data_IF_611769821625
#
_entry.id   IF_611769821625
#
_cell.length_a   1.000
_cell.length_b   1.000
_cell.length_c   1.000
_cell.angle_alpha   90.00
_cell.angle_beta   90.00
_cell.angle_gamma   90.00
#
_symmetry.space_group_name_H-M   'P 1'
#
loop_
_entity.id
_entity.type
_entity.pdbx_description
1 polymer ?
#
# COMPACT_ATOMS: atom_id res chain seq x y z
N UNK A 1 -12.00 -10.66 -14.02
CA UNK A 1 -10.67 -11.18 -13.33
C UNK A 1 -11.31 -10.52 -11.70
N UNK A 2 -11.26 -9.15 -11.99
CA UNK A 2 -11.85 -8.72 -10.43
C UNK A 2 -12.91 -9.48 -9.69
N UNK A 3 -14.01 -9.64 -10.69
CA UNK A 3 -14.87 -10.26 -9.82
C UNK A 3 -14.34 -11.91 -9.04
N UNK A 4 -13.72 -12.21 -10.21
CA UNK A 4 -13.19 -13.34 -9.04
C UNK A 4 -12.70 -13.54 -7.87
N UNK A 5 -11.62 -12.21 -7.46
CA UNK A 5 -11.13 -11.59 -6.24
C UNK A 5 -12.13 -11.47 -5.36
N UNK A 6 -13.21 -10.51 -5.77
CA UNK A 6 -13.55 -10.31 -5.20
C UNK A 6 -14.97 -11.41 -4.27
N UNK A 7 -15.22 -12.58 -5.50
CA UNK A 7 -16.27 -13.77 -4.99
C UNK A 7 -15.52 -15.03 -4.20
N UNK A 8 -14.22 -14.54 -4.22
CA UNK A 8 -13.38 -15.89 -3.31
C UNK A 8 -13.44 -15.21 -1.87
N UNK A 9 -14.16 -15.72 -1.13
CA UNK A 9 -14.66 -15.83 0.12
C UNK A 9 -13.66 -16.82 1.01
N UNK A 10 -12.16 -16.43 0.57
CA UNK A 10 -11.06 -17.65 1.18
C UNK A 10 -9.43 -16.12 1.36
N UNK A 11 -9.87 -15.56 2.47
CA UNK A 11 -8.58 -14.41 2.21
C UNK A 11 -6.87 -15.10 2.19
N UNK A 12 -6.99 -16.30 2.79
CA UNK A 12 -5.44 -16.86 1.99
C UNK A 12 -5.55 -17.25 0.42
N UNK A 13 -6.41 -17.79 -0.04
CA UNK A 13 -5.85 -17.59 -1.64
C UNK A 13 -5.63 -16.36 -2.28
N UNK A 14 -6.75 -15.45 -1.75
CA UNK A 14 -6.25 -14.08 -2.37
C UNK A 14 -4.80 -13.43 -2.02
N UNK A 15 -4.28 -13.48 -0.64
CA UNK A 15 -3.12 -12.90 -0.17
C UNK A 15 -2.14 -13.99 -0.84
N UNK A 16 -2.18 -15.18 -1.54
CA UNK A 16 -1.34 -15.94 -2.18
C UNK A 16 -1.11 -15.90 -3.37
N UNK A 17 -2.45 -15.13 -3.70
CA UNK A 17 -2.23 -14.82 -5.44
C UNK A 17 -1.46 -13.15 -5.82
N UNK A 18 -2.11 -12.44 -4.49
CA UNK A 18 -1.30 -11.01 -4.41
C UNK A 18 0.20 -11.08 -4.63
N UNK A 19 0.74 -11.90 -3.56
CA UNK A 19 1.93 -12.30 -3.06
C UNK A 19 2.89 -12.83 -4.92
N UNK A 20 2.23 -13.54 -5.26
CA UNK A 20 2.47 -13.83 -6.77
C UNK A 20 2.74 -12.56 -7.75
N UNK A 21 1.35 -12.08 -7.54
CA UNK A 21 1.65 -10.88 -8.54
C UNK A 21 2.37 -9.87 -8.66
N UNK A 22 2.49 -9.69 -6.81
CA UNK A 22 3.30 -8.44 -6.22
C UNK A 22 4.62 -8.68 -5.04
N UNK A 23 5.52 -9.70 -5.79
CA UNK A 23 6.78 -10.47 -4.84
C UNK A 23 7.03 -9.56 -3.73
N UNK A 24 7.13 -7.90 -4.17
CA UNK A 24 7.69 -7.08 -2.84
C UNK A 24 6.34 -7.33 -1.18
N UNK A 25 5.40 -7.57 -1.91
CA UNK A 25 4.56 -7.62 -0.62
C UNK A 25 5.05 -8.59 0.77
N UNK A 26 6.07 -9.25 0.34
CA UNK A 26 6.91 -10.17 1.32
C UNK A 26 7.33 -9.22 2.35
N UNK A 27 8.16 -8.54 1.75
CA UNK A 27 8.52 -7.52 2.70
C UNK A 27 7.57 -6.35 3.46
N UNK A 28 6.32 -6.74 3.32
CA UNK A 28 4.98 -6.46 4.59
C UNK A 28 4.81 -7.19 5.68
N UNK A 29 4.58 -6.59 6.51
CA UNK A 29 4.04 -7.49 7.44
C UNK A 29 2.64 -8.22 7.53
N UNK A 30 2.27 -8.80 8.12
CA UNK A 30 0.71 -9.82 7.94
C UNK A 30 -0.47 -8.81 7.90
N UNK A 31 -0.32 -7.87 8.96
CA UNK A 31 -1.25 -6.69 8.98
C UNK A 31 -1.31 -5.60 7.75
N UNK A 32 -0.10 -5.17 7.27
CA UNK A 32 0.20 -4.73 6.30
C UNK A 32 -0.17 -5.32 5.01
N UNK A 33 -0.16 -6.55 4.80
CA UNK A 33 -0.48 -7.12 3.54
C UNK A 33 -1.89 -7.25 3.61
N UNK A 34 -2.27 -7.40 4.85
CA UNK A 34 -3.81 -7.34 4.56
C UNK A 34 -4.82 -6.02 4.31
N UNK A 35 -4.17 -4.90 4.94
CA UNK A 35 -4.49 -3.83 4.23
C UNK A 35 -4.34 -3.26 3.32
N UNK A 36 -3.10 -3.92 2.33
CA UNK A 36 -2.90 -3.43 1.07
C UNK A 36 -3.85 -4.38 0.19
N UNK A 37 -4.28 -5.84 0.71
CA UNK A 37 -5.20 -6.12 0.00
C UNK A 37 -6.69 -5.84 0.13
N UNK A 38 -7.03 -5.19 1.06
CA UNK A 38 -8.29 -4.57 1.04
C UNK A 38 -8.25 -3.00 0.27
N UNK A 39 -7.26 -1.69 0.14
CA UNK A 39 -7.22 -0.77 -0.26
C UNK A 39 -7.12 -1.22 -2.21
N UNK A 40 -6.48 -2.37 -1.90
CA UNK A 40 -6.24 -2.55 -3.48
C UNK A 40 -7.78 -3.23 -4.26
N UNK A 41 -8.60 -4.22 -3.07
CA UNK A 41 -9.93 -4.06 -3.69
C UNK A 41 -10.99 -2.69 -3.78
N UNK A 42 -10.68 -2.26 -2.96
CA UNK A 42 -11.61 -0.98 -2.55
C UNK A 42 -11.00 0.34 -3.61
N UNK A 43 -10.20 -0.01 -4.07
CA UNK A 43 -9.42 0.94 -5.50
C UNK A 43 -9.93 0.54 -6.34
N UNK A 44 -10.26 -0.79 -6.93
CA UNK A 44 -10.38 -1.50 -7.36
C UNK A 44 -12.10 -1.18 -8.51
N UNK A 45 -12.68 -1.32 -6.97
CA UNK A 45 -14.33 -1.48 -6.92
C UNK A 45 -14.84 0.41 -7.17
N UNK A 46 -13.93 1.42 -6.62
CA UNK A 46 -13.94 2.55 -6.94
C UNK A 46 -13.84 3.27 -8.48
N UNK A 47 -12.54 2.71 -8.71
CA UNK A 47 -12.02 2.77 -10.46
C UNK A 47 -12.79 2.34 -10.93
N UNK A 48 -13.48 0.91 -11.34
CA UNK A 48 -14.49 0.74 -11.84
C UNK A 48 -15.89 1.60 -12.23
N UNK A 49 -15.86 2.05 -10.82
CA UNK A 49 -17.49 2.72 -10.59
C UNK A 49 -17.18 4.19 -11.09
N UNK A 50 -16.00 4.62 -11.05
CA UNK A 50 -15.46 5.84 -11.76
C UNK A 50 -14.82 6.02 -13.47
N UNK A 51 -14.83 4.93 -13.79
CA UNK A 51 -14.03 4.43 -15.19
C UNK A 51 -12.24 4.82 -14.92
N UNK A 52 -11.71 4.64 -13.76
CA UNK A 52 -10.76 5.36 -13.69
C UNK A 52 -9.86 4.00 -12.82
N UNK A 53 -8.44 4.03 -13.67
CA UNK A 53 -8.14 3.09 -13.23
C UNK A 53 -6.98 3.33 -12.64
N UNK A 54 -6.36 4.88 -12.97
CA UNK A 54 -5.58 4.78 -12.28
C UNK A 54 -5.59 5.03 -10.15
N UNK A 55 -6.79 4.55 -9.83
CA UNK A 55 -7.07 4.95 -7.99
C UNK A 55 -6.48 3.34 -7.71
N UNK A 56 -6.41 2.12 -8.65
CA UNK A 56 -6.05 1.02 -8.10
C UNK A 56 -4.58 0.60 -8.79
N UNK A 57 -4.05 1.78 -9.07
CA UNK A 57 -2.43 1.93 -9.74
C UNK A 57 -2.14 2.64 -8.54
N UNK A 58 -2.34 3.94 -7.91
CA UNK A 58 -1.88 4.75 -6.96
C UNK A 58 -1.97 3.60 -6.08
N UNK A 59 -2.75 2.70 -5.24
CA UNK A 59 -2.17 1.78 -4.33
C UNK A 59 -1.43 0.80 -4.05
N UNK A 60 -1.23 0.14 -5.80
CA UNK A 60 -0.29 -0.46 -5.94
C UNK A 60 1.27 0.51 -5.46
N UNK A 61 1.47 1.28 -6.26
CA UNK A 61 2.78 2.31 -6.05
C UNK A 61 3.16 2.83 -4.67
N UNK A 62 2.23 3.13 -4.20
CA UNK A 62 2.07 3.78 -2.81
C UNK A 62 3.03 2.60 -2.00
N UNK A 63 1.96 1.29 -1.74
CA UNK A 63 2.08 0.20 -0.85
C UNK A 63 3.79 -0.48 -1.26
N UNK A 64 4.31 -0.29 -2.53
CA UNK A 64 5.60 -0.56 -3.09
C UNK A 64 6.50 0.38 -2.59
N UNK A 65 6.47 1.72 -2.45
CA UNK A 65 7.40 2.72 -1.43
C UNK A 65 7.16 2.34 -0.25
N UNK A 66 5.97 1.37 0.70
CA UNK A 66 6.21 1.23 1.75
C UNK A 66 6.88 -0.18 1.96
N UNK A 67 6.76 -0.91 1.26
CA UNK A 67 8.29 -2.23 1.29
C UNK A 67 9.26 -2.28 0.44
N UNK A 68 9.74 -1.24 0.08
CA UNK A 68 11.06 -0.56 -0.45
C UNK A 68 11.60 0.06 1.38
N UNK A 69 10.85 0.79 1.84
CA UNK A 69 11.38 1.03 3.01
C UNK A 69 11.89 -0.45 3.89
N UNK A 70 10.99 -0.96 4.02
CA UNK A 70 11.24 -2.49 4.46
C UNK A 70 12.36 -3.72 4.01
N UNK A 71 12.49 -3.58 3.11
CA UNK A 71 13.56 -4.28 1.96
C UNK A 71 14.46 -3.49 2.57
N UNK A 72 14.90 -2.17 2.83
CA UNK A 72 16.21 -1.73 3.24
C UNK A 72 15.53 -1.32 5.10
N UNK A 73 16.73 -2.01 5.70
CA UNK A 73 16.88 -2.13 7.43
C UNK A 73 17.46 -0.97 8.15
N UNK A 74 18.27 -0.41 7.50
CA UNK A 74 19.00 0.63 7.50
C UNK A 74 18.08 1.87 7.43
N UNK A 75 17.52 1.69 6.26
CA UNK A 75 16.24 2.81 5.99
C UNK A 75 14.87 2.48 6.66
N UNK A 76 14.69 1.82 6.85
CA UNK A 76 13.56 1.46 7.78
C UNK A 76 14.62 1.83 10.08
N UNK A 77 15.34 2.02 9.94
CA UNK A 77 15.51 2.12 11.13
C UNK A 77 15.66 3.78 10.73
N UNK A 78 15.88 4.34 10.07
CA UNK A 78 16.27 6.21 10.13
C UNK A 78 14.91 6.74 9.86
N UNK A 79 13.46 5.89 9.36
CA UNK A 79 12.52 6.69 9.43
C UNK A 79 11.73 5.95 10.74
N UNK A 80 11.55 5.00 11.31
CA UNK A 80 11.34 4.73 12.83
C UNK A 80 12.00 5.53 13.83
N UNK A 81 13.29 6.16 13.66
CA UNK A 81 14.26 7.34 14.94
C UNK A 81 12.95 8.14 14.69
N UNK A 82 12.09 8.30 16.29
CA UNK A 82 12.02 10.27 16.45
C UNK A 82 12.53 11.39 15.87
N UNK A 83 11.74 12.21 15.31
CA UNK A 83 12.62 13.10 15.26
C UNK A 83 13.06 14.20 16.04
N UNK A 84 13.84 15.08 15.56
CA UNK A 84 14.53 16.14 16.81
C UNK A 84 13.55 16.28 17.82
N UNK A 85 12.24 16.93 16.90
CA UNK A 85 11.36 17.84 17.47
C UNK A 85 10.10 18.27 16.36
N UNK A 86 9.26 19.39 16.66
CA UNK A 86 8.36 19.50 15.58
C UNK A 86 8.57 20.43 14.74
N UNK A 87 10.28 21.23 14.77
CA UNK A 87 10.87 22.02 13.83
C UNK A 87 10.07 23.31 13.93
N UNK A 88 9.23 23.86 14.44
CA UNK A 88 8.37 25.32 14.62
C UNK A 88 7.33 25.13 13.60
N UNK A 89 6.55 26.45 13.74
CA UNK A 89 5.35 26.72 12.71
C UNK A 89 6.03 26.66 11.57
N UNK A 90 5.23 25.78 10.21
CA UNK A 90 5.56 26.17 8.57
C UNK A 90 5.38 27.61 8.49
N UNK A 91 5.69 28.62 7.71
CA UNK A 91 5.74 29.78 7.62
C UNK A 91 4.70 29.62 6.50
N UNK A 92 3.56 30.45 5.92
CA UNK A 92 2.42 30.64 5.09
C UNK A 92 3.50 31.08 3.56
N UNK A 93 3.30 30.42 2.13
CA UNK A 93 4.22 30.97 1.58
C UNK A 93 3.95 32.14 1.22
N UNK A 94 4.99 33.46 0.61
CA UNK A 94 4.93 34.25 -0.13
C UNK A 94 4.04 34.03 -1.55
N UNK A 95 3.21 34.87 -1.95
CA UNK A 95 2.42 35.05 -3.14
C UNK A 95 2.93 35.70 -4.28
#
# INVERSE_FOLDING_TARGET
MVDALLHANNPGLVRTVVEAAFPWVSYLSDEEGADFINELITSLCAGSSLDNPALAARAIEMWRHTAEVYADPELARILSTPSEGDFGTVPVPEL
#
